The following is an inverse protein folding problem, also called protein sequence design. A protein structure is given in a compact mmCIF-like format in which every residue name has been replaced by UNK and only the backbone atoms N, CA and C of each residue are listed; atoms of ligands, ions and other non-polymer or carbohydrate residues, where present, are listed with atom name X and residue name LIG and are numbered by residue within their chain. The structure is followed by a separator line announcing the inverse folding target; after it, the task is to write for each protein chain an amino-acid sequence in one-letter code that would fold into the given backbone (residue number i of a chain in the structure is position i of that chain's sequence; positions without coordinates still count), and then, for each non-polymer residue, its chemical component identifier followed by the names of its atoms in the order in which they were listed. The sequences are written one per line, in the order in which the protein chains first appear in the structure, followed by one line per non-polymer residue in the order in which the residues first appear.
data_IF_457957585267
#
_entry.id   IF_457957585267
#
_cell.length_a   1.000
_cell.length_b   1.000
_cell.length_c   1.000
_cell.angle_alpha   90.00
_cell.angle_beta   90.00
_cell.angle_gamma   90.00
#
_symmetry.space_group_name_H-M   'P 1'
#
loop_
_entity.id
_entity.type
_entity.pdbx_description
1 polymer ?
#
# COMPACT_ATOMS: atom_id res chain seq x y z
N UNK A 1 31.32 36.15 31.05
CA UNK A 1 31.74 35.07 29.54
C UNK A 1 30.86 34.47 29.47
N UNK A 2 30.02 34.42 28.19
CA UNK A 2 29.17 33.23 28.14
C UNK A 2 29.41 32.32 27.48
N UNK A 3 29.46 31.05 27.86
CA UNK A 3 29.45 29.80 27.35
C UNK A 3 28.62 28.82 26.00
N UNK A 4 29.23 28.93 25.03
CA UNK A 4 28.85 28.33 23.81
C UNK A 4 28.32 27.10 24.31
N UNK A 5 26.96 26.48 24.24
CA UNK A 5 27.15 24.71 24.00
C UNK A 5 27.25 24.35 22.28
N UNK A 6 28.72 23.79 22.41
CA UNK A 6 28.66 22.99 21.54
C UNK A 6 28.28 21.67 21.80
N UNK A 7 27.03 21.64 21.21
CA UNK A 7 25.92 20.75 20.86
C UNK A 7 25.79 20.01 19.11
N UNK A 8 26.99 19.04 18.38
CA UNK A 8 26.35 18.45 17.56
C UNK A 8 25.43 17.71 17.28
N UNK A 9 24.33 18.53 16.77
CA UNK A 9 23.27 18.12 16.06
C UNK A 9 23.25 17.39 14.86
N UNK A 10 24.10 16.47 14.80
CA UNK A 10 24.35 14.96 14.96
C UNK A 10 22.85 14.06 14.59
N UNK A 11 21.60 14.44 14.19
CA UNK A 11 20.40 13.87 14.02
C UNK A 11 20.88 12.44 12.94
N UNK A 12 21.74 11.29 14.07
CA UNK A 12 21.54 10.31 13.49
C UNK A 12 20.09 9.62 13.67
N UNK A 13 19.70 8.34 12.63
CA UNK A 13 18.47 7.92 12.23
C UNK A 13 17.35 8.34 11.81
N UNK A 14 17.65 8.99 10.70
CA UNK A 14 16.89 8.77 9.15
C UNK A 14 17.06 7.47 8.54
N UNK A 15 16.41 5.99 9.74
CA UNK A 15 16.62 5.16 8.22
C UNK A 15 15.58 5.24 7.20
N UNK A 16 16.33 5.32 5.91
CA UNK A 16 15.19 5.49 4.79
C UNK A 16 14.59 3.73 4.39
N UNK A 17 13.09 4.41 4.53
CA UNK A 17 12.40 3.47 3.42
C UNK A 17 12.64 2.58 2.51
N UNK A 18 13.62 1.11 2.74
CA UNK A 18 14.11 0.32 1.21
C UNK A 18 15.63 1.25 1.15
N UNK A 19 15.97 1.87 2.00
CA UNK A 19 17.35 2.44 1.79
C UNK A 19 17.29 3.92 1.11
N UNK A 20 15.70 4.18 0.40
CA UNK A 20 16.16 5.46 -0.51
C UNK A 20 15.29 6.48 -0.09
N UNK A 21 14.49 6.66 0.62
CA UNK A 21 13.02 7.43 1.16
C UNK A 21 13.07 7.67 2.28
N UNK A 22 12.85 8.87 2.94
CA UNK A 22 13.05 9.22 4.39
C UNK A 22 11.46 8.79 4.58
N UNK A 23 11.50 8.12 5.83
CA UNK A 23 10.07 7.64 6.49
C UNK A 23 9.54 8.88 7.28
N UNK A 24 8.23 9.05 7.04
CA UNK A 24 7.97 10.22 7.93
C UNK A 24 7.75 9.60 8.95
N UNK A 25 8.27 10.83 10.58
CA UNK A 25 8.33 10.56 12.26
C UNK A 25 7.07 9.25 12.26
N UNK A 26 5.57 9.98 11.80
CA UNK A 26 4.43 9.13 12.27
C UNK A 26 4.58 8.08 11.77
N UNK A 27 4.76 7.28 10.80
CA UNK A 27 4.96 6.02 10.38
C UNK A 27 5.81 5.32 10.86
N UNK A 28 6.76 5.42 11.89
CA UNK A 28 8.00 4.67 12.47
C UNK A 28 7.58 4.15 13.63
N UNK A 29 6.63 4.18 14.28
CA UNK A 29 5.78 3.83 15.78
C UNK A 29 4.41 2.94 15.52
N UNK A 30 3.97 3.11 13.98
CA UNK A 30 2.92 2.15 13.99
C UNK A 30 3.41 0.83 13.66
N UNK A 31 2.29 -0.35 14.54
CA UNK A 31 2.41 -1.47 14.71
C UNK A 31 1.49 -1.81 12.97
N UNK A 32 1.43 -2.71 12.94
CA UNK A 32 1.09 -2.81 11.25
C UNK A 32 0.28 -3.66 11.38
N UNK A 33 -1.35 -3.52 11.85
CA UNK A 33 -2.36 -3.83 11.91
C UNK A 33 -3.17 -4.76 10.73
N UNK A 34 -2.39 -4.78 9.60
CA UNK A 34 -3.11 -5.28 8.63
C UNK A 34 -4.51 -4.91 8.39
N UNK A 35 -5.62 -5.30 9.22
CA UNK A 35 -6.94 -5.34 9.09
C UNK A 35 -7.77 -4.13 9.47
N UNK A 36 -7.43 -3.10 9.26
CA UNK A 36 -8.23 -1.64 9.52
C UNK A 36 -9.75 -1.60 9.50
N UNK A 37 -10.52 -2.59 9.12
CA UNK A 37 -11.64 -2.49 8.54
C UNK A 37 -12.63 -3.63 9.13
N UNK A 38 -11.66 -4.91 9.99
CA UNK A 38 -12.29 -5.58 10.72
C UNK A 38 -12.99 -6.31 9.65
N UNK A 39 -12.52 -6.83 8.42
CA UNK A 39 -13.03 -8.22 6.86
C UNK A 39 -14.22 -8.70 8.05
N UNK A 40 -13.78 -9.76 8.66
CA UNK A 40 -14.43 -10.73 9.39
C UNK A 40 -15.92 -10.13 10.37
N UNK A 41 -15.86 -9.38 10.39
CA UNK A 41 -17.69 -8.37 10.94
C UNK A 41 -18.24 -8.17 10.26
N UNK A 42 -17.82 -7.94 8.71
CA UNK A 42 -17.99 -7.49 7.40
C UNK A 42 -18.60 -8.67 6.34
N UNK A 43 -19.54 -9.23 6.68
CA UNK A 43 -20.04 -10.23 5.47
C UNK A 43 -20.00 -10.30 3.95
N UNK A 44 -20.77 -8.90 3.84
CA UNK A 44 -20.17 -8.33 1.97
C UNK A 44 -18.68 -8.51 1.75
N UNK A 45 -18.12 -8.10 2.75
CA UNK A 45 -16.59 -8.57 2.00
C UNK A 45 -16.24 -9.62 2.15
N UNK A 46 -16.42 -10.72 3.00
CA UNK A 46 -16.34 -12.26 3.68
C UNK A 46 -16.62 -13.05 2.08
N UNK A 47 -18.21 -12.68 1.67
CA UNK A 47 -18.50 -12.98 0.60
C UNK A 47 -17.96 -12.88 -0.38
N UNK A 48 -17.22 -11.51 -0.88
CA UNK A 48 -16.35 -11.55 -1.97
C UNK A 48 -15.31 -12.22 -1.96
N UNK A 49 -14.33 -12.46 -1.18
CA UNK A 49 -13.13 -13.39 -0.56
C UNK A 49 -13.42 -14.96 -0.60
N UNK A 50 -15.01 -15.45 -0.26
CA UNK A 50 -15.09 -16.74 0.09
C UNK A 50 -15.27 -17.19 -1.50
N UNK A 51 -15.82 -16.73 -2.06
CA UNK A 51 -16.06 -16.69 -3.62
C UNK A 51 -15.01 -16.84 -4.75
N UNK A 52 -13.63 -16.37 -4.18
CA UNK A 52 -12.20 -16.24 -4.74
C UNK A 52 -11.83 -17.64 -4.14
N UNK A 53 -11.90 -18.07 -3.05
CA UNK A 53 -11.01 -18.85 -2.30
C UNK A 53 -10.02 -18.38 -1.62
N UNK A 54 -10.25 -17.28 -1.08
CA UNK A 54 -9.36 -16.67 -0.58
C UNK A 54 -10.00 -16.33 1.25
N UNK A 55 -8.92 -16.75 2.09
CA UNK A 55 -9.28 -17.14 3.52
C UNK A 55 -8.47 -16.00 4.45
N UNK A 56 -7.52 -15.34 4.07
CA UNK A 56 -6.01 -15.10 4.61
C UNK A 56 -6.08 -13.13 4.08
N UNK A 57 -6.96 -12.28 5.26
CA UNK A 57 -6.90 -10.80 4.37
C UNK A 57 -4.97 -10.61 5.24
N UNK A 58 -4.68 -9.75 4.59
CA UNK A 58 -3.18 -9.56 5.14
C UNK A 58 -2.96 -7.64 5.37
N UNK A 59 -3.88 -7.22 4.52
CA UNK A 59 -4.67 -5.60 4.74
C UNK A 59 -6.16 -5.60 4.42
N UNK A 60 -6.52 -4.64 4.71
CA UNK A 60 -8.06 -4.25 4.33
C UNK A 60 -7.57 -2.50 5.27
N UNK A 61 -7.99 -1.32 3.67
CA UNK A 61 -8.74 -0.07 4.39
C UNK A 61 -8.95 0.43 3.55
N UNK A 62 -9.63 1.76 3.70
CA UNK A 62 -9.91 2.42 2.57
C UNK A 62 -8.62 3.43 2.01
N UNK A 63 -8.58 3.67 0.61
CA UNK A 63 -7.81 4.09 -0.13
C UNK A 63 -8.54 5.36 -1.13
N UNK A 64 -7.57 6.37 -1.24
CA UNK A 64 -8.25 7.18 -2.75
C UNK A 64 -7.69 6.21 -3.43
N UNK A 65 -8.26 6.22 -4.92
CA UNK A 65 -8.13 5.50 -6.51
C UNK A 65 -7.96 6.97 -6.98
N UNK A 66 -7.45 7.10 -7.93
CA UNK A 66 -7.92 8.36 -8.94
C UNK A 66 -7.81 7.62 -10.12
N UNK A 67 -8.92 8.45 -11.24
CA UNK A 67 -8.94 7.84 -12.51
C UNK A 67 -7.97 8.20 -13.48
N UNK A 68 -8.62 7.75 -14.20
CA UNK A 68 -7.80 8.90 -15.90
C UNK A 68 -8.49 9.68 -16.12
N UNK A 69 -9.62 10.15 -15.59
CA UNK A 69 -10.29 11.41 -15.86
C UNK A 69 -9.90 12.52 -14.57
N UNK A 70 -9.06 11.75 -13.81
CA UNK A 70 -8.71 13.03 -12.57
C UNK A 70 -9.72 13.30 -11.32
N UNK A 71 -10.76 12.15 -11.40
CA UNK A 71 -12.02 12.21 -10.77
C UNK A 71 -11.25 11.25 -9.02
N UNK A 72 -11.53 11.75 -7.76
CA UNK A 72 -11.00 11.23 -7.00
C UNK A 72 -11.84 10.07 -6.40
N UNK A 73 -11.87 8.85 -6.15
CA UNK A 73 -13.28 7.93 -5.64
C UNK A 73 -12.67 7.61 -4.67
N UNK A 74 -13.11 7.21 -3.26
CA UNK A 74 -13.17 6.22 -1.95
C UNK A 74 -13.24 4.52 -2.65
N UNK A 75 -12.27 3.79 -2.36
CA UNK A 75 -12.77 2.38 -2.59
C UNK A 75 -11.47 1.49 -1.44
N UNK A 76 -12.35 0.47 -0.92
CA UNK A 76 -11.83 -0.31 -0.03
C UNK A 76 -10.87 -1.48 -0.52
N UNK A 77 -9.61 -1.26 -0.32
CA UNK A 77 -8.53 -1.82 -1.05
C UNK A 77 -8.42 -3.13 0.16
N UNK A 78 -8.16 -4.39 -0.35
CA UNK A 78 -8.02 -5.45 0.28
C UNK A 78 -6.94 -6.59 -0.11
N UNK A 79 -5.55 -6.84 0.77
CA UNK A 79 -4.41 -7.60 0.29
C UNK A 79 -5.04 -9.15 0.75
N UNK A 80 -4.81 -9.72 -0.01
CA UNK A 80 -4.86 -11.24 0.58
C UNK A 80 -3.10 -12.06 -0.03
N UNK A 81 -3.62 -13.37 0.37
CA UNK A 81 -2.53 -14.58 -0.60
C UNK A 81 -2.36 -14.46 -1.82
N UNK A 82 -3.56 -14.25 -2.67
CA UNK A 82 -3.51 -14.30 -3.91
C UNK A 82 -3.76 -13.35 -5.07
N UNK A 83 -4.95 -12.14 -4.04
CA UNK A 83 -4.66 -11.09 -5.15
C UNK A 83 -4.98 -9.77 -4.41
N UNK A 84 -5.05 -8.24 -5.11
CA UNK A 84 -5.59 -7.24 -4.61
C UNK A 84 -7.11 -7.08 -4.64
N UNK A 85 -7.88 -6.39 -4.35
CA UNK A 85 -9.45 -6.31 -4.16
C UNK A 85 -9.79 -4.86 -4.22
N UNK A 86 -9.89 -4.00 -5.15
CA UNK A 86 -10.85 -3.01 -5.27
C UNK A 86 -12.31 -2.88 -4.68
N UNK A 87 -13.11 -2.94 -4.02
CA UNK A 87 -14.22 -2.74 -3.51
C UNK A 87 -14.59 -1.32 -3.34
N UNK A 88 -15.98 -0.65 -3.94
CA UNK A 88 -16.74 -0.32 -4.18
C UNK A 88 -17.73 0.28 -2.48
N UNK A 89 -16.71 1.13 -1.60
CA UNK A 89 -17.46 1.22 -0.31
C UNK A 89 -19.14 1.26 -0.34
N UNK A 90 -19.73 2.19 -1.07
CA UNK A 90 -20.84 2.67 -1.28
C UNK A 90 -21.79 1.78 -1.71
N UNK A 91 -21.27 1.03 -2.75
CA UNK A 91 -23.04 -0.10 -3.12
C UNK A 91 -21.69 -1.42 -3.09
N UNK A 92 -20.97 -1.62 -1.96
CA UNK A 92 -20.38 -3.20 -1.71
C UNK A 92 -19.68 -4.08 -2.70
N UNK A 93 -19.70 -3.42 -4.13
CA UNK A 93 -19.71 -4.48 -5.36
C UNK A 93 -18.18 -4.10 -5.50
N UNK A 94 -17.62 -5.36 -5.80
CA UNK A 94 -16.26 -5.52 -6.28
C UNK A 94 -16.15 -4.93 -8.01
N UNK A 95 -14.72 -4.11 -7.65
CA UNK A 95 -14.82 -3.29 -8.46
C UNK A 95 -13.63 -3.98 -9.58
N UNK A 96 -12.95 -4.12 -8.76
CA UNK A 96 -11.46 -4.80 -9.92
C UNK A 96 -10.98 -5.96 -8.60
N UNK A 97 -10.63 -7.15 -9.45
CA UNK A 97 -9.63 -8.14 -8.69
C UNK A 97 -8.17 -8.33 -9.29
N UNK A 98 -7.11 -8.34 -8.76
CA UNK A 98 -5.57 -8.25 -9.68
C UNK A 98 -4.86 -9.47 -8.87
N UNK A 99 -4.58 -10.87 -9.76
CA UNK A 99 -3.96 -11.56 -9.13
C UNK A 99 -2.20 -10.84 -8.79
N UNK A 100 -2.10 -11.00 -7.34
CA UNK A 100 -0.40 -10.99 -7.08
C UNK A 100 0.95 -11.19 -8.29
N UNK A 101 0.24 -12.07 -9.03
CA UNK A 101 1.34 -12.78 -10.00
C UNK A 101 1.22 -11.66 -11.62
N UNK A 102 0.12 -11.23 -11.30
CA UNK A 102 -0.22 -10.00 -12.55
C UNK A 102 0.41 -8.68 -12.29
N UNK A 103 0.86 -8.39 -11.18
CA UNK A 103 1.58 -6.93 -11.02
C UNK A 103 2.86 -7.35 -10.86
N UNK A 104 3.98 -6.34 -12.07
CA UNK A 104 4.89 -6.05 -12.15
C UNK A 104 5.81 -5.48 -11.11
N UNK A 105 5.62 -4.09 -10.60
CA UNK A 105 5.93 -3.39 -9.66
C UNK A 105 5.30 -2.31 -9.10
N UNK A 106 5.79 -1.87 -8.24
CA UNK A 106 5.05 -0.66 -7.08
C UNK A 106 6.10 0.20 -7.26
N UNK A 107 5.34 1.47 -7.97
CA UNK A 107 5.96 2.80 -8.16
C UNK A 107 5.73 4.04 -7.11
N UNK A 108 6.34 4.64 -6.41
CA UNK A 108 6.23 5.02 -5.36
C UNK A 108 7.32 6.61 -5.99
N UNK A 109 6.32 7.55 -5.03
CA UNK A 109 7.38 8.89 -5.11
C UNK A 109 8.17 9.19 -4.33
N UNK A 110 9.58 9.78 -4.69
CA UNK A 110 10.70 10.43 -3.58
C UNK A 110 10.63 11.36 -2.55
N UNK A 111 9.56 11.89 -3.35
CA UNK A 111 8.73 12.92 -1.90
C UNK A 111 8.21 12.70 -0.51
N UNK A 112 7.86 13.12 0.46
CA UNK A 112 6.99 12.44 1.75
C UNK A 112 5.56 13.14 1.21
N UNK A 113 5.27 11.50 0.78
CA UNK A 113 3.20 11.82 -0.07
C UNK A 113 2.87 10.66 0.26
N UNK A 114 1.64 10.04 0.13
CA UNK A 114 0.66 9.29 0.28
C UNK A 114 0.50 8.69 -0.86
N UNK A 115 1.04 8.67 -2.20
CA UNK A 115 0.79 7.87 -3.31
C UNK A 115 1.62 7.00 -3.66
N UNK A 116 1.05 6.20 -4.29
CA UNK A 116 2.04 4.66 -4.76
C UNK A 116 0.93 4.46 -6.26
N UNK A 117 1.68 3.84 -7.32
CA UNK A 117 1.13 3.20 -8.37
C UNK A 117 1.44 1.32 -8.15
N UNK A 118 -0.06 0.84 -8.31
CA UNK A 118 0.39 -0.86 -8.94
C UNK A 118 0.30 -0.82 -10.38
N UNK A 119 1.32 -1.15 -11.18
CA UNK A 119 1.60 -1.12 -12.44
C UNK A 119 1.49 -2.69 -13.01
N UNK A 120 0.21 -3.05 -14.15
CA UNK A 120 -0.22 -4.01 -14.28
C UNK A 120 -0.39 -4.42 -15.55
N UNK A 121 0.96 -4.49 -16.31
CA UNK A 121 1.15 -4.87 -17.41
C UNK A 121 -0.01 -5.68 -18.65
N UNK A 122 -0.90 -6.68 -18.22
CA UNK A 122 -1.87 -7.02 -18.64
C UNK A 122 -3.26 -6.22 -18.53
N UNK A 123 -3.36 -4.92 -17.76
CA UNK A 123 -4.29 -4.30 -17.68
C UNK A 123 -3.79 -2.56 -17.76
N UNK A 124 -4.75 -1.95 -16.86
CA UNK A 124 -4.40 -0.55 -16.47
C UNK A 124 -3.99 -0.66 -15.39
N UNK A 125 -2.89 0.33 -14.82
CA UNK A 125 -2.30 0.65 -14.08
C UNK A 125 -3.35 1.26 -12.98
N UNK A 126 -3.03 1.32 -11.59
CA UNK A 126 -3.43 1.71 -10.17
C UNK A 126 -2.89 2.51 -9.64
N UNK A 127 -3.02 4.40 -9.88
CA UNK A 127 -2.64 5.25 -8.85
C UNK A 127 -3.31 5.73 -7.71
N UNK A 128 -3.06 5.45 -6.70
CA UNK A 128 -3.47 6.00 -5.35
C UNK A 128 -3.31 6.62 -4.10
N UNK A 129 -3.82 6.76 -3.14
CA UNK A 129 -3.22 7.42 -2.25
C UNK A 129 -4.00 6.93 -0.56
N UNK A 130 -2.81 6.52 0.28
CA UNK A 130 -3.13 6.01 1.77
C UNK A 130 -1.79 6.87 2.54
N UNK A 131 -2.91 7.33 3.61
CA UNK A 131 -1.46 7.27 5.30
C UNK A 131 -1.07 6.07 5.65
N UNK A 132 -1.39 4.80 5.25
CA UNK A 132 -1.15 3.34 5.09
C UNK A 132 -0.07 2.95 3.92
N UNK A 133 0.51 3.54 2.82
CA UNK A 133 1.14 3.54 1.99
C UNK A 133 2.00 2.85 2.62
N UNK A 134 2.81 2.52 3.07
CA UNK A 134 4.15 1.63 3.85
C UNK A 134 3.57 0.83 4.11
N UNK A 135 3.19 0.54 5.09
CA UNK A 135 2.07 -0.91 4.91
C UNK A 135 1.74 -1.63 4.23
N UNK A 136 1.26 -1.17 3.42
CA UNK A 136 0.30 -1.53 1.71
C UNK A 136 1.74 -1.89 0.86
N UNK A 137 2.91 -1.35 0.89
CA UNK A 137 3.52 -1.84 0.08
C UNK A 137 4.89 -2.81 0.47
N UNK A 138 5.01 -2.87 2.25
CA UNK A 138 5.22 -3.84 2.59
C UNK A 138 4.56 -5.40 2.32
N UNK A 139 3.45 -5.13 2.93
CA UNK A 139 2.52 -6.37 2.98
C UNK A 139 2.20 -6.93 1.10
N UNK A 140 2.40 -6.19 -0.22
CA UNK A 140 2.13 -6.24 -1.38
C UNK A 140 3.65 -6.98 -1.87
N UNK A 141 4.77 -6.72 -1.67
CA UNK A 141 5.99 -7.20 -1.06
C UNK A 141 6.20 -8.70 -0.85
N UNK A 142 5.86 -8.79 0.55
CA UNK A 142 5.68 -9.80 1.07
C UNK A 142 4.83 -10.79 0.42
N UNK A 143 3.50 -10.45 0.47
CA UNK A 143 2.37 -11.61 -0.01
C UNK A 143 3.32 -11.82 -1.30
N UNK A 144 3.66 -11.19 -2.52
CA UNK A 144 4.09 -11.70 -3.60
C UNK A 144 5.54 -12.81 -3.65
N UNK A 145 6.19 -12.72 -2.94
CA UNK A 145 7.27 -12.80 -2.69
C UNK A 145 6.54 -14.53 -1.64
N UNK A 146 5.26 -14.36 -1.21
CA UNK A 146 5.55 -15.88 -0.57
C UNK A 146 4.23 -16.51 -1.20
N UNK A 147 3.55 -16.08 -2.26
CA UNK A 147 3.12 -16.65 -3.75
C UNK A 147 3.69 -17.17 -4.53
N UNK A 148 4.98 -16.34 -4.69
CA UNK A 148 5.88 -17.02 -5.93
C UNK A 148 7.37 -16.58 -5.74
N UNK A 149 8.15 -17.14 -6.39
CA UNK A 149 9.50 -17.01 -6.13
C UNK A 149 10.06 -15.49 -6.59
N UNK A 150 9.25 -14.74 -6.98
CA UNK A 150 9.46 -13.46 -7.96
C UNK A 150 9.00 -12.43 -6.73
N UNK A 151 10.53 -11.46 -6.45
CA UNK A 151 10.22 -10.31 -5.78
C UNK A 151 9.99 -9.14 -6.62
N UNK A 152 8.74 -8.78 -5.75
CA UNK A 152 8.20 -7.19 -6.96
C UNK A 152 9.36 -6.37 -6.47
N UNK A 153 9.17 -5.91 -7.39
CA UNK A 153 10.02 -4.25 -7.60
C UNK A 153 9.43 -3.32 -6.87
N UNK A 154 9.73 -2.63 -6.37
CA UNK A 154 9.56 -1.27 -5.59
C UNK A 154 10.28 -0.03 -6.26
N UNK A 155 9.97 0.82 -6.97
CA UNK A 155 10.53 1.57 -7.84
C UNK A 155 10.13 3.51 -7.03
N UNK A 156 11.67 3.90 -7.36
CA UNK A 156 10.98 5.25 -6.88
C UNK A 156 11.53 6.26 -7.98
N UNK A 157 10.35 7.08 -7.98
CA UNK A 157 10.83 7.98 -9.31
C UNK A 157 9.79 9.67 -9.36
N UNK A 158 10.52 10.57 -9.22
CA UNK A 158 9.75 11.79 -9.65
C UNK A 158 10.00 12.37 -11.03
N UNK A 159 9.63 11.91 -11.94
CA UNK A 159 10.17 11.94 -12.87
C UNK A 159 9.18 11.63 -14.13
N UNK A 160 7.83 11.33 -13.75
CA UNK A 160 6.93 10.81 -14.72
C UNK A 160 5.49 12.23 -14.40
#
# INVERSE_FOLDING_TARGET
MRLRPSDSNVTEDQEPFMGVKVRRKASRRHEYKGDYMDIPSRPYLMKILQKQGDKQVFFADKVLKFTSTGKMKRRILMVTDFAVYLVDPDTGTLKRRIALAAVDRICLSELSDNFFAIIVPTEYDLLMASTRKTEIVTVLVDATKNASEYELEVDFSNRY
#
